data_IF_004448464463
#
_entry.id   IF_004448464463
#
_cell.length_a   1.000
_cell.length_b   1.000
_cell.length_c   1.000
_cell.angle_alpha   90.00
_cell.angle_beta   90.00
_cell.angle_gamma   90.00
#
_symmetry.space_group_name_H-M   'P 1'
#
loop_
_entity.id
_entity.type
_entity.pdbx_description
1 polymer ?
#
# COMPACT_ATOMS: atom_id res chain seq x y z
N UNK A 1 -24.73 1.93 -4.02
CA UNK A 1 -25.13 0.47 -3.80
C UNK A 1 -24.31 0.56 -2.69
N UNK A 2 -24.97 -0.29 -1.89
CA UNK A 2 -24.06 -1.46 -0.34
C UNK A 2 -24.33 -2.35 -0.37
N UNK A 3 -22.96 -2.88 -0.37
CA UNK A 3 -23.25 -4.67 0.31
C UNK A 3 -23.58 -5.15 1.87
N UNK A 4 -24.91 -6.04 1.48
CA UNK A 4 -24.95 -6.35 2.72
C UNK A 4 -24.37 -8.08 3.03
N UNK A 5 -23.84 -8.64 3.79
CA UNK A 5 -23.84 -10.08 3.83
C UNK A 5 -24.09 -10.65 5.21
N UNK A 6 -24.92 -11.60 4.92
CA UNK A 6 -25.76 -12.31 6.16
C UNK A 6 -25.06 -13.79 6.26
N UNK A 7 -24.30 -14.47 7.41
CA UNK A 7 -23.74 -15.16 7.31
C UNK A 7 -25.01 -16.78 7.66
N UNK A 8 -25.16 -17.52 6.65
CA UNK A 8 -25.89 -17.98 6.14
C UNK A 8 -25.24 -19.73 7.35
N UNK A 9 -23.94 -20.30 7.24
CA UNK A 9 -23.49 -20.67 8.36
C UNK A 9 -22.26 -20.35 9.06
N UNK A 10 -21.55 -21.38 9.27
CA UNK A 10 -20.68 -21.11 10.56
C UNK A 10 -20.64 -20.48 11.66
N UNK A 11 -19.42 -20.09 12.46
CA UNK A 11 -19.60 -20.05 13.95
C UNK A 11 -20.39 -18.32 14.45
N UNK A 12 -20.24 -17.66 13.01
CA UNK A 12 -21.24 -16.66 12.97
C UNK A 12 -22.49 -16.56 12.06
N UNK A 13 -23.34 -17.35 12.15
CA UNK A 13 -24.65 -17.78 11.77
C UNK A 13 -25.68 -17.13 12.09
N UNK A 14 -26.56 -16.06 11.34
CA UNK A 14 -27.51 -15.23 11.41
C UNK A 14 -26.91 -13.94 11.93
N UNK A 15 -25.83 -13.57 11.87
CA UNK A 15 -24.85 -12.27 11.77
C UNK A 15 -25.20 -11.83 10.32
N UNK A 16 -25.55 -9.97 10.44
CA UNK A 16 -25.43 -9.38 9.62
C UNK A 16 -24.46 -8.06 9.61
N UNK A 17 -23.70 -7.96 8.09
CA UNK A 17 -22.96 -6.56 8.17
C UNK A 17 -22.98 -5.95 7.15
N UNK A 18 -23.18 -4.84 7.10
CA UNK A 18 -23.25 -3.85 5.61
C UNK A 18 -22.03 -3.23 5.47
N UNK A 19 -21.59 -3.05 4.37
CA UNK A 19 -20.12 -2.41 3.51
C UNK A 19 -20.51 -1.85 3.16
N UNK A 20 -19.68 -0.83 3.17
CA UNK A 20 -19.38 0.78 1.76
C UNK A 20 -18.09 0.77 1.37
N UNK A 21 -17.58 -0.53 1.22
CA UNK A 21 -16.12 -0.13 0.82
C UNK A 21 -16.34 -0.71 -0.56
N UNK A 22 -15.14 -0.33 -1.98
CA UNK A 22 -15.23 -0.95 -2.69
C UNK A 22 -14.34 -2.39 -2.88
N UNK A 23 -13.77 -2.61 -1.93
CA UNK A 23 -13.10 -4.18 -1.82
C UNK A 23 -12.84 -4.53 -0.42
N UNK A 24 -13.59 -5.73 -0.52
CA UNK A 24 -13.79 -6.68 0.98
C UNK A 24 -12.99 -7.42 0.77
N UNK A 25 -12.42 -7.99 1.91
CA UNK A 25 -11.69 -9.04 2.10
C UNK A 25 -12.21 -10.07 3.30
N UNK A 26 -12.55 -11.50 2.56
CA UNK A 26 -13.19 -12.41 2.96
C UNK A 26 -12.55 -13.41 3.60
N UNK A 27 -11.57 -13.77 4.93
CA UNK A 27 -11.20 -14.57 5.30
C UNK A 27 -11.24 -14.65 7.09
N UNK A 28 -10.45 -15.71 7.50
CA UNK A 28 -10.08 -16.38 8.88
C UNK A 28 -9.07 -14.74 9.69
N UNK A 29 -8.21 -14.39 8.92
CA UNK A 29 -7.72 -13.07 9.34
C UNK A 29 -8.21 -12.15 9.99
N UNK A 30 -7.59 -11.57 11.45
CA UNK A 30 -8.15 -10.62 12.16
C UNK A 30 -8.43 -9.29 11.56
N UNK A 31 -8.07 -8.92 10.78
CA UNK A 31 -8.03 -7.21 9.28
C UNK A 31 -8.84 -7.85 7.84
N UNK A 32 -9.52 -9.03 8.03
CA UNK A 32 -10.30 -9.18 6.90
C UNK A 32 -12.04 -8.63 7.22
N UNK A 33 -12.25 -7.60 6.06
CA UNK A 33 -13.81 -7.00 6.31
C UNK A 33 -14.81 -8.05 7.01
N UNK A 34 -14.83 -9.10 5.47
CA UNK A 34 -15.90 -10.54 6.70
C UNK A 34 -15.24 -11.26 6.81
N UNK A 35 -15.03 -10.81 8.23
CA UNK A 35 -14.10 -12.84 9.14
C UNK A 35 -14.94 -13.58 9.74
N UNK A 36 -14.07 -14.62 9.42
CA UNK A 36 -14.91 -16.00 10.05
C UNK A 36 -13.95 -16.11 11.11
N UNK A 37 -14.99 -17.03 12.03
CA UNK A 37 -14.04 -17.58 13.48
C UNK A 37 -12.50 -18.14 12.77
N UNK A 38 -11.33 -17.94 13.26
CA UNK A 38 -9.68 -18.66 13.13
C UNK A 38 -9.93 -19.52 13.43
N UNK A 39 -10.50 -20.31 14.53
CA UNK A 39 -10.74 -21.72 15.20
C UNK A 39 -11.37 -22.86 14.77
N UNK A 40 -12.76 -22.49 13.93
CA UNK A 40 -13.88 -22.91 14.05
C UNK A 40 -14.75 -23.03 12.86
N UNK A 41 -14.00 -22.25 11.88
CA UNK A 41 -14.47 -22.13 10.29
C UNK A 41 -13.06 -22.30 9.84
N UNK A 42 -12.57 -23.82 9.71
CA UNK A 42 -11.30 -24.00 9.52
C UNK A 42 -10.93 -24.25 7.94
N UNK A 43 -12.27 -24.16 7.62
CA UNK A 43 -12.32 -24.49 5.94
C UNK A 43 -12.22 -23.53 4.84
N UNK A 44 -12.48 -21.79 5.56
CA UNK A 44 -11.91 -20.50 4.97
C UNK A 44 -10.14 -20.56 5.36
N UNK A 45 -9.66 -20.09 4.35
CA UNK A 45 -8.31 -19.82 4.32
C UNK A 45 -8.28 -18.35 5.00
N UNK A 46 -7.26 -18.15 5.62
CA UNK A 46 -6.61 -16.73 6.30
C UNK A 46 -7.22 -15.91 5.74
N UNK A 47 -6.91 -15.59 4.17
CA UNK A 47 -7.53 -14.79 3.02
C UNK A 47 -8.14 -15.43 1.90
N UNK A 48 -8.85 -15.96 1.73
CA UNK A 48 -10.10 -16.71 1.56
C UNK A 48 -10.48 -16.05 0.07
N UNK A 49 -11.43 -14.97 -0.46
CA UNK A 49 -11.76 -14.05 -1.26
C UNK A 49 -12.02 -13.08 -1.16
N UNK A 50 -12.18 -12.18 -2.15
CA UNK A 50 -12.51 -10.81 -2.14
C UNK A 50 -14.12 -10.76 -2.61
N UNK A 51 -14.78 -9.58 -2.10
CA UNK A 51 -15.92 -9.31 -2.93
C UNK A 51 -15.63 -7.84 -3.63
N UNK A 52 -15.56 -7.37 -4.63
CA UNK A 52 -15.38 -6.49 -5.46
C UNK A 52 -16.13 -5.61 -6.00
N UNK A 53 -16.58 -4.10 -5.35
CA UNK A 53 -17.62 -3.52 -5.62
C UNK A 53 -17.23 -2.39 -7.02
N UNK A 54 -18.21 -2.34 -7.83
CA UNK A 54 -17.74 -0.98 -8.99
C UNK A 54 -18.87 -0.25 -9.10
N UNK A 55 -18.94 0.94 -9.88
CA UNK A 55 -20.25 1.51 -9.62
C UNK A 55 -21.80 0.85 -10.67
N UNK A 56 -21.55 0.23 -11.00
CA UNK A 56 -22.47 -0.82 -11.71
C UNK A 56 -22.34 -2.17 -11.48
N UNK A 57 -21.84 -3.00 -10.64
CA UNK A 57 -21.67 -3.92 -9.79
C UNK A 57 -20.81 -4.46 -9.41
N UNK A 58 -21.15 -5.52 -8.28
CA UNK A 58 -20.41 -6.21 -7.88
C UNK A 58 -19.73 -7.81 -8.18
N UNK A 59 -19.02 -8.43 -7.50
CA UNK A 59 -18.70 -9.46 -8.14
C UNK A 59 -17.49 -10.31 -7.20
N UNK A 60 -17.60 -11.48 -6.81
CA UNK A 60 -16.30 -12.30 -6.05
C UNK A 60 -15.18 -12.70 -6.83
N UNK A 61 -14.42 -12.52 -6.04
CA UNK A 61 -12.73 -13.30 -6.48
C UNK A 61 -12.71 -14.69 -5.42
N UNK A 62 -11.63 -15.33 -6.25
CA UNK A 62 -11.16 -16.36 -5.14
C UNK A 62 -9.65 -15.70 -4.91
N UNK A 63 -8.74 -15.51 -3.60
CA UNK A 63 -7.66 -15.21 -3.67
C UNK A 63 -6.68 -16.15 -3.34
N UNK A 64 -6.75 -17.39 -3.90
CA UNK A 64 -6.04 -18.28 -4.04
C UNK A 64 -6.43 -19.67 -2.85
N UNK A 65 -7.63 -19.47 -2.52
CA UNK A 65 -8.17 -20.24 -1.14
C UNK A 65 -7.64 -21.83 -1.50
N UNK A 66 -7.34 -22.33 -0.04
CA UNK A 66 -7.32 -23.86 -0.21
C UNK A 66 -8.44 -24.73 -0.83
N UNK A 67 -9.37 -24.23 -0.09
CA UNK A 67 -10.64 -25.19 -0.42
C UNK A 67 -11.62 -24.74 -1.78
N UNK A 68 -11.55 -23.57 -2.32
CA UNK A 68 -12.08 -22.81 -3.17
C UNK A 68 -12.90 -22.33 -2.60
N UNK A 69 -13.39 -21.04 -3.83
CA UNK A 69 -14.85 -20.46 -3.33
C UNK A 69 -15.76 -20.53 -4.28
N UNK A 70 -17.10 -20.75 -3.96
CA UNK A 70 -18.44 -21.36 -4.88
C UNK A 70 -19.39 -20.67 -5.12
N UNK A 71 -20.01 -20.01 -5.50
CA UNK A 71 -21.24 -19.10 -5.56
C UNK A 71 -22.49 -19.76 -5.96
N UNK A 72 -23.76 -20.18 -5.46
CA UNK A 72 -24.34 -21.13 -5.59
C UNK A 72 -24.16 -22.35 -5.94
N UNK A 73 -23.61 -22.69 -4.67
CA UNK A 73 -22.90 -24.45 -5.21
C UNK A 73 -21.96 -24.50 -6.32
N UNK A 74 -21.50 -23.69 -7.13
CA UNK A 74 -20.40 -23.57 -8.13
C UNK A 74 -18.98 -23.30 -7.89
N UNK A 75 -18.49 -23.85 -8.25
CA UNK A 75 -17.08 -23.30 -7.65
C UNK A 75 -16.48 -22.52 -8.98
N UNK A 76 -15.89 -21.27 -8.45
CA UNK A 76 -14.95 -20.21 -9.20
C UNK A 76 -13.84 -20.90 -10.03
N UNK A 77 -13.24 -19.99 -10.91
CA UNK A 77 -12.05 -20.03 -11.59
C UNK A 77 -11.67 -18.68 -11.61
N UNK A 78 -12.59 -17.71 -11.61
CA UNK A 78 -12.02 -15.99 -11.84
C UNK A 78 -13.61 -15.25 -11.16
N UNK A 79 -13.37 -13.96 -11.73
CA UNK A 79 -14.61 -13.44 -10.95
C UNK A 79 -15.79 -13.63 -11.19
N UNK A 80 -16.50 -13.75 -10.82
CA UNK A 80 -18.15 -13.65 -10.62
C UNK A 80 -18.66 -12.82 -10.43
N UNK A 81 -19.80 -12.40 -11.30
CA UNK A 81 -20.65 -11.11 -10.86
C UNK A 81 -21.51 -11.48 -9.71
N UNK A 82 -21.41 -10.78 -8.95
CA UNK A 82 -23.12 -11.27 -7.92
C UNK A 82 -24.32 -10.16 -8.04
N UNK A 83 -25.48 -11.04 -7.94
CA UNK A 83 -26.72 -10.82 -7.69
C UNK A 83 -26.90 -10.18 -6.24
N UNK A 84 -28.24 -9.97 -5.60
CA UNK A 84 -28.69 -9.80 -4.17
C UNK A 84 -29.25 -11.30 -4.29
N UNK A 85 -29.19 -12.37 -3.09
CA UNK A 85 -29.27 -13.04 -2.73
C UNK A 85 -29.03 -14.37 -3.23
N UNK A 86 -27.57 -13.97 -3.87
CA UNK A 86 -25.90 -15.22 -4.07
C UNK A 86 -25.69 -15.69 -2.69
N UNK A 87 -25.55 -16.69 -2.97
CA UNK A 87 -24.64 -17.25 -1.76
C UNK A 87 -22.96 -17.81 -2.04
N UNK A 88 -22.46 -17.46 -1.04
CA UNK A 88 -21.09 -17.68 -1.26
C UNK A 88 -20.76 -18.81 -0.91
N UNK A 89 -20.02 -19.64 -1.07
CA UNK A 89 -19.47 -20.80 0.25
C UNK A 89 -17.81 -20.83 -0.16
N UNK A 90 -17.21 -21.35 1.30
CA UNK A 90 -15.72 -21.15 1.48
C UNK A 90 -15.35 -22.58 1.32
N UNK A 91 -15.53 -23.42 0.68
CA UNK A 91 -14.89 -24.81 0.40
C UNK A 91 -16.35 -25.77 -0.06
N UNK A 92 -16.12 -27.01 -1.01
CA UNK A 92 -17.23 -27.05 -0.88
C UNK A 92 -18.17 -27.69 0.43
N UNK A 93 -18.13 -27.75 1.02
CA UNK A 93 -18.93 -28.06 2.56
C UNK A 93 -18.72 -27.35 3.54
N UNK A 94 -17.81 -25.95 3.44
CA UNK A 94 -17.62 -24.69 4.46
C UNK A 94 -18.82 -24.14 4.74
N UNK A 95 -18.32 -22.90 5.48
CA UNK A 95 -19.45 -21.70 5.14
C UNK A 95 -19.44 -21.24 4.43
N UNK A 96 -20.88 -20.61 4.86
CA UNK A 96 -21.49 -19.64 3.45
C UNK A 96 -21.72 -18.29 3.80
N UNK A 97 -22.36 -17.48 3.22
CA UNK A 97 -22.86 -15.74 3.20
C UNK A 97 -23.65 -15.86 2.46
N UNK A 98 -24.84 -14.85 2.41
CA UNK A 98 -25.63 -14.75 1.87
C UNK A 98 -25.32 -12.80 1.02
N UNK A 99 -25.01 -12.78 0.05
CA UNK A 99 -25.00 -11.53 -0.15
C UNK A 99 -26.20 -10.70 -0.86
N UNK A 100 -26.68 -9.49 -0.21
CA UNK A 100 -27.64 -8.55 -0.46
C UNK A 100 -26.89 -7.21 -1.23
N UNK A 101 -27.68 -7.06 -2.07
CA UNK A 101 -27.00 -5.51 -2.80
C UNK A 101 -28.22 -4.10 -2.25
N UNK A 102 -27.79 -3.44 -1.48
CA UNK A 102 -28.67 -2.33 -1.11
C UNK A 102 -28.96 -0.86 -1.73
N UNK A 103 -29.84 -0.61 -2.32
CA UNK A 103 -29.83 0.56 -3.22
C UNK A 103 -29.50 2.11 -2.31
N UNK A 104 -29.11 3.24 -2.57
CA UNK A 104 -29.49 4.20 -2.26
C UNK A 104 -30.63 4.67 -1.92
N UNK A 105 -30.91 5.55 -1.63
CA UNK A 105 -32.54 5.91 -1.11
C UNK A 105 -32.41 7.12 -2.06
N UNK A 106 -32.92 7.35 -3.09
CA UNK A 106 -32.90 8.16 -4.15
C UNK A 106 -33.35 9.53 -3.35
N UNK A 107 -32.61 10.29 -2.89
CA UNK A 107 -32.78 11.70 -2.25
C UNK A 107 -33.55 12.28 -3.31
N UNK A 108 -34.97 13.29 -2.78
CA UNK A 108 -35.81 14.34 -3.38
C UNK A 108 -35.33 15.15 -4.47
N UNK A 109 -35.21 15.55 -5.82
CA UNK A 109 -34.50 15.83 -6.43
C UNK A 109 -35.35 17.50 -6.34
N UNK A 110 -36.05 17.92 -5.48
CA UNK A 110 -36.24 19.36 -4.78
C UNK A 110 -35.29 19.53 -3.39
N UNK A 111 -35.09 18.94 -2.80
CA UNK A 111 -33.98 19.13 -1.90
C UNK A 111 -32.63 19.73 -2.21
N UNK A 112 -31.96 18.81 -3.54
CA UNK A 112 -30.98 18.90 -4.28
C UNK A 112 -31.37 19.93 -4.73
N UNK A 113 -31.92 20.18 -5.51
CA UNK A 113 -31.95 21.83 -6.22
C UNK A 113 -31.92 22.96 -5.51
N UNK A 114 -32.31 23.32 -4.23
CA UNK A 114 -32.73 24.18 -3.46
C UNK A 114 -31.10 24.31 -2.65
N UNK A 115 -30.65 23.15 -2.16
CA UNK A 115 -29.26 22.76 -1.81
C UNK A 115 -27.94 23.31 -3.21
N UNK A 116 -28.11 23.44 -4.13
CA UNK A 116 -27.92 23.78 -5.73
C UNK A 116 -27.85 24.74 -5.63
N UNK A 117 -29.14 25.99 -5.34
CA UNK A 117 -29.51 27.40 -5.55
C UNK A 117 -28.97 27.57 -4.28
N UNK A 118 -28.38 27.12 -3.11
CA UNK A 118 -27.75 28.06 -1.84
C UNK A 118 -26.02 27.58 -2.41
N UNK A 119 -25.85 26.29 -2.61
CA UNK A 119 -24.20 26.48 -3.15
C UNK A 119 -23.91 27.51 -4.38
N UNK A 120 -24.98 27.94 -5.15
CA UNK A 120 -24.55 28.66 -6.36
C UNK A 120 -23.97 30.38 -5.88
N UNK A 121 -25.53 31.09 -4.43
CA UNK A 121 -25.18 32.35 -3.93
C UNK A 121 -23.77 31.97 -2.69
N UNK A 122 -23.87 31.04 -2.56
CA UNK A 122 -22.39 30.76 -1.71
C UNK A 122 -21.29 30.73 -2.38
N UNK A 123 -21.09 30.12 -3.57
CA UNK A 123 -20.12 30.07 -4.55
C UNK A 123 -19.93 31.58 -5.18
N UNK A 124 -20.46 32.11 -5.45
CA UNK A 124 -20.94 33.75 -6.22
C UNK A 124 -20.59 34.83 -5.12
N UNK A 125 -21.26 34.51 -3.82
CA UNK A 125 -20.60 35.07 -2.91
C UNK A 125 -19.00 35.01 -2.12
N UNK A 126 -18.63 33.49 -2.36
CA UNK A 126 -17.03 33.41 -2.30
C UNK A 126 -16.49 33.85 -3.29
N UNK A 127 -16.55 33.88 -4.45
CA UNK A 127 -16.28 34.20 -5.91
C UNK A 127 -16.12 35.74 -5.55
N UNK A 128 -16.66 36.63 -5.02
CA UNK A 128 -16.82 37.82 -5.14
C UNK A 128 -15.95 38.46 -4.00
N UNK A 129 -15.57 37.98 -2.65
CA UNK A 129 -14.34 38.02 -1.98
C UNK A 129 -13.69 37.28 -2.21
N UNK A 130 -13.51 36.53 -3.01
CA UNK A 130 -12.18 36.11 -3.26
C UNK A 130 -11.79 37.37 -4.15
N UNK A 131 -12.40 37.75 -5.13
CA UNK A 131 -12.27 38.55 -6.61
C UNK A 131 -11.66 39.65 -5.65
N UNK A 132 -12.55 40.54 -5.07
CA UNK A 132 -11.66 41.72 -4.36
C UNK A 132 -10.65 41.32 -3.48
N UNK A 133 -10.77 40.37 -2.97
CA UNK A 133 -9.19 40.22 -1.74
C UNK A 133 -8.24 39.75 -3.13
N UNK A 134 -8.02 39.42 -4.48
CA UNK A 134 -7.57 39.37 -5.10
C UNK A 134 -7.11 40.94 -6.20
N UNK A 135 -7.95 41.99 -6.20
CA UNK A 135 -7.95 42.68 -6.82
C UNK A 135 -6.88 43.80 -5.37
N UNK A 136 -6.95 43.46 -3.99
CA UNK A 136 -5.93 44.12 -3.22
C UNK A 136 -4.63 43.83 -2.72
N UNK A 137 -4.78 42.15 -3.23
CA UNK A 137 -3.50 41.18 -3.45
C UNK A 137 -2.29 41.64 -4.79
N UNK A 138 -3.15 42.19 -5.53
CA UNK A 138 -2.03 42.74 -7.13
C UNK A 138 -0.88 43.75 -6.54
N UNK A 139 -1.14 44.52 -5.69
CA UNK A 139 -0.21 45.61 -5.16
C UNK A 139 1.01 44.94 -4.13
N UNK A 140 0.90 43.92 -3.86
CA UNK A 140 2.01 43.47 -3.09
C UNK A 140 2.53 42.58 -3.43
N UNK A 141 4.19 42.54 -4.05
CA UNK A 141 4.50 41.71 -4.66
C UNK A 141 5.62 40.72 -4.06
N UNK A 142 5.42 39.51 -4.77
CA UNK A 142 6.01 38.87 -4.24
C UNK A 142 5.40 37.31 -4.78
N UNK A 143 5.97 37.23 -6.17
CA UNK A 143 5.23 35.48 -6.53
C UNK A 143 6.71 34.67 -6.38
N UNK A 144 7.67 34.90 -6.02
CA UNK A 144 9.20 34.05 -6.14
C UNK A 144 9.41 32.84 -4.74
N UNK A 145 8.49 33.70 -3.74
CA UNK A 145 8.99 33.20 -2.17
C UNK A 145 7.64 31.67 -1.96
N UNK A 146 6.85 31.71 -2.95
CA UNK A 146 5.52 30.52 -2.83
C UNK A 146 6.29 29.15 -3.53
N UNK A 147 6.60 29.24 -4.90
CA UNK A 147 7.11 28.27 -5.31
C UNK A 147 8.33 27.46 -4.63
N UNK A 148 8.78 28.09 -4.03
CA UNK A 148 10.00 26.93 -3.11
C UNK A 148 9.64 26.19 -2.48
N UNK A 149 8.08 26.80 -1.45
CA UNK A 149 7.32 26.01 -0.67
C UNK A 149 6.83 24.77 -1.34
N UNK A 150 6.56 24.50 -2.76
CA UNK A 150 6.20 23.34 -2.98
C UNK A 150 6.66 22.51 -3.37
N UNK A 151 6.35 21.23 -2.42
CA UNK A 151 7.02 20.19 -3.39
C UNK A 151 6.76 19.57 -5.04
N UNK A 152 7.57 19.29 -5.36
CA UNK A 152 7.26 18.58 -6.80
C UNK A 152 7.46 17.05 -6.49
N UNK A 153 6.16 16.78 -6.27
CA UNK A 153 6.32 15.09 -6.12
C UNK A 153 6.85 14.46 -7.37
N UNK A 154 6.00 15.21 -8.57
CA UNK A 154 6.44 14.49 -9.67
C UNK A 154 8.19 14.44 -10.32
N UNK A 155 8.76 15.20 -10.02
CA UNK A 155 10.49 15.56 -9.81
C UNK A 155 11.21 14.29 -8.96
N UNK A 156 10.06 14.23 -8.25
CA UNK A 156 10.99 13.07 -6.97
C UNK A 156 10.57 11.61 -7.75
N UNK A 157 9.85 11.56 -8.12
CA UNK A 157 9.60 10.42 -9.18
C UNK A 157 10.12 10.19 -10.10
N UNK A 158 9.96 11.09 -10.89
CA UNK A 158 10.89 10.80 -12.11
C UNK A 158 12.50 10.23 -11.81
N UNK A 159 12.57 10.91 -10.68
CA UNK A 159 14.30 10.95 -10.17
C UNK A 159 14.37 9.45 -9.49
N UNK A 160 13.48 8.75 -8.84
CA UNK A 160 14.08 8.10 -7.83
C UNK A 160 13.04 6.75 -8.40
N UNK A 161 12.16 6.69 -8.93
CA UNK A 161 11.72 5.76 -9.30
C UNK A 161 12.24 4.24 -9.89
N UNK A 162 12.65 4.27 -10.86
CA UNK A 162 13.61 3.35 -11.44
C UNK A 162 14.91 2.83 -10.55
N UNK A 163 14.67 3.12 -9.43
CA UNK A 163 15.62 2.41 -8.38
C UNK A 163 14.79 1.57 -7.27
N UNK A 164 13.56 1.53 -7.57
CA UNK A 164 12.58 1.20 -6.59
C UNK A 164 12.23 -0.34 -7.28
N UNK A 165 12.37 -1.22 -6.24
CA UNK A 165 12.02 -2.89 -6.74
C UNK A 165 10.97 -3.23 -5.86
N UNK A 166 10.27 -4.28 -6.18
CA UNK A 166 9.41 -5.16 -5.42
C UNK A 166 10.75 -6.19 -4.98
N UNK A 167 10.83 -6.96 -3.35
CA UNK A 167 11.80 -7.91 -3.36
C UNK A 167 10.53 -8.94 -2.68
N UNK A 168 11.20 -10.07 -2.72
CA UNK A 168 10.61 -11.30 -2.72
C UNK A 168 11.65 -12.18 -1.74
N UNK A 169 11.32 -12.84 -0.83
CA UNK A 169 12.11 -13.02 0.26
C UNK A 169 11.65 -14.81 0.35
N UNK A 170 12.51 -15.77 0.34
CA UNK A 170 11.31 -17.09 -0.14
C UNK A 170 12.22 -17.94 1.37
N UNK A 171 11.60 -18.32 2.13
CA UNK A 171 11.78 -18.91 3.82
C UNK A 171 11.41 -20.64 3.49
N UNK A 172 10.49 -21.07 2.63
CA UNK A 172 10.44 -22.55 2.57
C UNK A 172 9.39 -22.72 1.15
N UNK A 173 9.26 -23.68 0.66
CA UNK A 173 8.43 -23.80 -0.51
C UNK A 173 6.74 -22.91 -0.07
N UNK A 174 6.54 -23.03 0.90
CA UNK A 174 5.01 -22.24 0.93
C UNK A 174 5.06 -21.10 1.61
N UNK A 175 6.45 -20.61 2.18
CA UNK A 175 6.31 -19.56 2.74
C UNK A 175 7.44 -18.45 1.77
N UNK A 176 6.48 -17.17 1.35
CA UNK A 176 7.45 -16.02 1.32
C UNK A 176 6.94 -14.84 1.92
N UNK A 177 7.95 -13.93 1.88
CA UNK A 177 8.04 -12.13 2.31
C UNK A 177 7.84 -11.56 0.98
N UNK A 178 7.08 -10.49 1.11
CA UNK A 178 7.06 -9.31 -0.19
C UNK A 178 7.34 -8.11 0.53
N UNK A 179 8.01 -7.37 -0.50
CA UNK A 179 8.29 -5.95 0.25
C UNK A 179 9.03 -5.32 -0.96
N UNK A 180 9.37 -3.72 -0.69
CA UNK A 180 10.03 -2.91 -1.04
C UNK A 180 11.64 -2.88 -0.65
N UNK A 181 12.67 -3.08 -1.74
CA UNK A 181 13.63 -2.55 -1.54
C UNK A 181 14.12 -1.45 -2.87
N UNK A 182 15.34 -0.89 -2.59
CA UNK A 182 15.58 0.47 -3.53
C UNK A 182 17.64 0.56 -3.58
N UNK A 183 17.65 0.28 -5.07
CA UNK A 183 19.19 0.80 -5.32
C UNK A 183 19.73 2.02 -4.85
N UNK A 184 20.93 1.99 -4.10
CA UNK A 184 21.44 3.04 -3.37
C UNK A 184 23.08 3.06 -4.81
N UNK A 185 23.17 2.50 -5.40
CA UNK A 185 24.43 3.09 -5.95
C UNK A 185 24.24 1.99 -7.54
N UNK A 186 25.49 2.13 -8.27
CA UNK A 186 25.18 1.32 -9.73
C UNK A 186 25.46 -0.10 -10.09
N UNK A 187 25.90 -0.47 -8.55
CA UNK A 187 26.80 -1.87 -9.10
C UNK A 187 25.61 -2.62 -8.02
N UNK A 188 24.30 -2.30 -7.99
CA UNK A 188 23.36 -3.19 -7.40
C UNK A 188 23.18 -3.46 -6.05
N UNK A 189 23.71 -2.50 -5.09
CA UNK A 189 23.79 -1.97 -3.96
C UNK A 189 22.02 -1.85 -3.61
N UNK A 190 21.72 -3.19 -2.90
CA UNK A 190 19.62 -2.49 -2.07
C UNK A 190 19.79 -2.27 -1.16
N UNK A 191 19.09 -1.48 0.08
CA UNK A 191 18.60 -1.39 0.84
C UNK A 191 16.98 -1.70 1.08
N UNK A 192 16.68 -2.38 2.11
CA UNK A 192 15.36 -3.09 2.67
C UNK A 192 15.25 -2.87 3.76
N UNK A 193 14.36 -3.86 4.45
CA UNK A 193 14.13 -3.95 6.11
C UNK A 193 14.38 -5.26 6.45
N UNK A 194 15.07 -5.26 7.87
CA UNK A 194 15.47 -6.45 8.28
C UNK A 194 14.72 -7.73 8.27
N UNK A 195 13.51 -6.78 8.91
CA UNK A 195 12.59 -8.17 9.43
C UNK A 195 12.01 -9.37 7.75
N UNK A 196 12.19 -8.51 6.34
CA UNK A 196 11.73 -9.23 5.71
C UNK A 196 13.00 -9.89 5.00
N UNK A 197 13.97 -9.70 5.41
CA UNK A 197 15.47 -10.66 4.78
C UNK A 197 15.57 -11.77 5.72
N UNK A 198 14.86 -11.54 7.36
CA UNK A 198 15.33 -13.07 8.03
C UNK A 198 14.70 -12.88 9.28
N UNK A 199 13.39 -12.83 9.05
CA UNK A 199 11.88 -12.48 9.89
C UNK A 199 11.99 -11.82 11.05
N UNK A 200 11.09 -11.75 11.61
CA UNK A 200 10.40 -10.17 12.90
C UNK A 200 11.52 -11.24 13.71
N UNK A 201 11.46 -12.22 14.31
CA UNK A 201 12.63 -12.78 15.27
C UNK A 201 14.64 -12.72 14.80
N UNK A 202 14.37 -12.17 13.59
CA UNK A 202 16.17 -12.14 13.48
C UNK A 202 16.73 -13.48 13.02
N UNK A 203 15.87 -14.51 13.08
CA UNK A 203 17.34 -15.94 13.04
C UNK A 203 16.75 -16.48 11.70
N UNK A 204 15.43 -16.30 10.91
CA UNK A 204 15.81 -16.93 9.69
C UNK A 204 16.33 -17.01 8.50
N UNK A 205 17.06 -17.48 8.21
CA UNK A 205 17.72 -17.87 7.00
C UNK A 205 16.91 -17.48 5.70
N UNK A 206 17.11 -16.84 4.34
CA UNK A 206 16.07 -16.97 3.11
C UNK A 206 16.88 -17.90 2.56
N UNK A 207 16.26 -18.70 1.89
CA UNK A 207 16.57 -19.99 0.69
C UNK A 207 16.76 -19.16 -0.69
N UNK A 208 16.01 -18.15 -0.38
CA UNK A 208 16.02 -16.95 -1.79
C UNK A 208 15.76 -15.93 -1.91
N UNK A 209 16.68 -14.77 -2.32
CA UNK A 209 16.01 -13.66 -2.59
C UNK A 209 16.03 -13.39 -4.01
N UNK A 210 14.91 -12.45 -4.53
CA UNK A 210 14.65 -12.33 -5.79
C UNK A 210 14.03 -10.41 -5.81
N UNK A 211 14.60 -9.58 -6.74
CA UNK A 211 14.04 -8.47 -6.80
C UNK A 211 13.77 -8.11 -8.08
N UNK A 212 12.56 -7.56 -8.28
CA UNK A 212 11.91 -7.12 -9.97
C UNK A 212 12.04 -5.43 -9.67
N UNK A 213 12.70 -4.58 -10.29
CA UNK A 213 12.73 -3.39 -10.24
C UNK A 213 11.80 -3.12 -11.31
N UNK A 214 11.47 -1.53 -10.96
CA UNK A 214 10.41 -0.70 -11.70
C UNK A 214 10.46 -0.68 -13.36
N UNK A 215 9.38 -0.87 -14.03
CA UNK A 215 9.03 -1.35 -15.79
C UNK A 215 9.77 -2.26 -15.97
N UNK A 216 10.25 -3.29 -15.42
CA UNK A 216 10.55 -4.72 -15.77
C UNK A 216 9.56 -5.94 -15.08
N UNK A 217 9.47 -6.51 -16.06
CA UNK A 217 8.56 -8.06 -15.90
C UNK A 217 9.79 -9.03 -15.29
N UNK A 218 11.08 -9.09 -15.11
CA UNK A 218 11.95 -9.70 -14.72
C UNK A 218 12.34 -9.68 -13.15
N UNK A 219 12.76 -10.44 -12.75
CA UNK A 219 12.84 -10.90 -11.69
C UNK A 219 14.36 -11.49 -11.75
N UNK A 220 15.45 -10.98 -10.71
CA UNK A 220 16.95 -11.09 -10.58
C UNK A 220 17.16 -11.64 -9.32
N UNK A 221 17.82 -12.78 -9.09
CA UNK A 221 18.59 -13.08 -7.92
C UNK A 221 19.34 -12.21 -7.28
N UNK A 222 18.93 -12.02 -5.52
CA UNK A 222 19.86 -11.10 -5.23
C UNK A 222 20.59 -12.08 -3.99
N UNK A 223 21.88 -11.50 -3.63
CA UNK A 223 22.70 -11.94 -2.56
C UNK A 223 22.03 -11.35 -1.19
N UNK A 224 21.87 -11.87 0.00
CA UNK A 224 21.78 -11.16 1.29
C UNK A 224 23.47 -10.49 1.94
N UNK A 225 23.70 -9.43 1.93
CA UNK A 225 25.21 -8.62 2.26
C UNK A 225 24.86 -8.55 3.97
N UNK A 226 23.90 -8.13 4.55
CA UNK A 226 23.96 -8.21 5.84
C UNK A 226 22.95 -7.45 6.32
N UNK A 227 22.48 -7.57 7.70
CA UNK A 227 21.59 -7.08 8.36
C UNK A 227 21.63 -6.14 9.25
N UNK A 228 21.30 -5.01 9.98
CA UNK A 228 21.47 -4.27 11.35
C UNK A 228 20.98 -4.92 12.65
N UNK A 229 21.98 -4.90 13.44
CA UNK A 229 21.40 -5.63 15.08
C UNK A 229 20.84 -4.15 15.41
N UNK A 230 20.96 -2.83 15.24
CA UNK A 230 20.38 -2.13 16.01
C UNK A 230 19.14 -1.26 15.58
N UNK A 231 18.76 -1.66 14.12
CA UNK A 231 17.58 -0.88 13.27
C UNK A 231 17.35 -2.05 12.28
N UNK A 232 15.99 -1.66 12.08
CA UNK A 232 14.94 -2.93 10.87
C UNK A 232 15.41 -2.42 9.83
N UNK A 233 16.96 -2.37 9.32
CA UNK A 233 17.58 -2.41 7.67
C UNK A 233 18.11 -3.57 7.55
N UNK A 234 18.23 -3.82 6.47
CA UNK A 234 18.79 -4.80 5.58
C UNK A 234 19.21 -4.84 4.06
N UNK A 235 20.89 -5.01 3.84
CA UNK A 235 21.21 -4.43 2.62
C UNK A 235 21.43 -6.22 2.25
N UNK A 236 21.41 -5.97 0.58
CA UNK A 236 21.01 -7.14 -0.76
C UNK A 236 22.05 -6.59 -1.69
N UNK A 237 22.48 -7.32 -2.62
CA UNK A 237 23.18 -7.06 -3.40
C UNK A 237 22.73 -7.68 -4.84
N UNK A 238 22.27 -7.15 -5.90
CA UNK A 238 21.58 -7.93 -6.99
C UNK A 238 22.93 -7.48 -8.38
N UNK A 239 23.45 -8.33 -9.08
CA UNK A 239 24.10 -8.67 -10.43
C UNK A 239 23.37 -8.02 -11.76
N UNK A 240 23.53 -7.01 -12.22
CA UNK A 240 22.54 -6.51 -13.52
C UNK A 240 24.03 -6.28 -14.49
N UNK A 241 23.63 -6.67 -15.76
CA UNK A 241 25.15 -6.26 -16.30
C UNK A 241 24.48 -4.85 -16.68
N UNK A 242 24.91 -3.65 -17.32
CA UNK A 242 24.58 -2.53 -17.28
C UNK A 242 24.82 -1.64 -16.25
N UNK A 243 24.58 -2.25 -15.09
CA UNK A 243 24.81 -1.59 -13.67
C UNK A 243 22.92 -1.23 -13.43
N UNK A 244 22.50 -0.66 -12.25
CA UNK A 244 21.54 -0.45 -11.35
C UNK A 244 21.03 1.27 -11.44
N UNK A 245 20.10 1.69 -11.31
CA UNK A 245 19.32 2.58 -11.63
C UNK A 245 19.50 2.69 -10.01
N UNK A 246 20.03 4.04 -9.68
CA UNK A 246 20.01 4.15 -8.02
C UNK A 246 18.78 5.72 -7.55
N UNK A 247 18.89 5.87 -6.44
CA UNK A 247 17.80 7.33 -5.82
C UNK A 247 18.98 8.14 -6.06
N UNK A 248 18.25 9.37 -5.48
CA UNK A 248 19.47 10.36 -6.03
C UNK A 248 19.92 10.67 -4.81
N UNK A 249 20.58 10.14 -3.51
CA UNK A 249 20.89 10.24 -2.34
C UNK A 249 20.49 9.90 -0.95
N UNK A 250 20.75 10.86 0.03
CA UNK A 250 20.67 10.65 1.11
C UNK A 250 20.11 11.86 2.22
N UNK A 251 19.40 12.01 2.65
CA UNK A 251 19.01 13.57 3.43
C UNK A 251 19.10 12.98 4.87
N UNK A 252 19.66 13.96 5.62
CA UNK A 252 20.15 13.94 7.61
C UNK A 252 19.19 15.02 8.03
N UNK A 253 18.91 15.83 6.87
CA UNK A 253 17.98 17.02 7.80
C UNK A 253 16.48 16.24 7.70
N UNK A 254 15.84 16.21 8.89
CA UNK A 254 13.89 16.35 8.68
C UNK A 254 13.42 16.83 10.63
N UNK A 255 12.38 17.52 10.21
CA UNK A 255 12.09 18.38 10.91
C UNK A 255 10.08 17.79 10.89
N UNK A 256 9.97 17.78 12.04
CA UNK A 256 7.79 17.62 12.32
C UNK A 256 7.43 18.56 11.01
N UNK A 257 6.14 18.36 10.18
CA UNK A 257 5.85 19.39 9.58
C UNK A 257 6.33 19.29 8.09
N UNK A 258 7.18 18.58 7.55
CA UNK A 258 7.82 18.38 6.29
C UNK A 258 7.17 17.20 5.62
N UNK A 259 7.14 17.67 4.56
CA UNK A 259 6.07 17.07 3.21
C UNK A 259 7.12 15.43 2.79
N UNK A 260 6.45 14.37 3.01
CA UNK A 260 7.38 13.72 2.76
C UNK A 260 6.73 12.95 1.30
N UNK A 261 7.62 12.48 0.41
CA UNK A 261 7.05 11.30 -0.98
C UNK A 261 7.58 9.43 -0.25
N UNK A 262 6.84 9.14 -0.69
CA UNK A 262 6.85 7.29 -0.31
C UNK A 262 6.90 7.13 -1.62
N UNK A 263 7.70 5.94 -2.19
CA UNK A 263 7.80 5.19 -3.17
C UNK A 263 7.89 3.87 -3.19
N UNK A 264 6.91 2.67 -3.64
CA UNK A 264 7.41 1.38 -2.95
C UNK A 264 5.78 0.82 -3.19
N UNK A 265 5.76 -0.67 -2.73
CA UNK A 265 5.11 -1.64 -3.49
C UNK A 265 3.86 -1.85 -2.43
N UNK A 266 2.83 -1.46 -2.09
CA UNK A 266 1.90 -1.74 -0.93
C UNK A 266 1.07 -2.67 -1.32
N UNK A 267 1.10 -4.08 -0.65
CA UNK A 267 0.01 -4.88 -1.07
C UNK A 267 0.68 -5.70 -2.10
N UNK A 268 2.45 -5.57 -2.71
CA UNK A 268 2.59 -5.97 -3.54
C UNK A 268 2.68 -6.12 -4.89
N UNK A 269 2.23 -7.33 -5.45
CA UNK A 269 1.37 -7.12 -7.05
C UNK A 269 0.15 -7.49 -6.81
N UNK A 270 -0.57 -7.19 -5.69
CA UNK A 270 -2.10 -7.16 -6.04
C UNK A 270 -2.55 -5.71 -6.34
N UNK A 271 -1.70 -4.81 -6.28
CA UNK A 271 -2.31 -3.81 -7.13
C UNK A 271 -2.68 -3.54 -8.60
N UNK A 272 -3.01 -3.16 -9.06
CA UNK A 272 -3.17 -3.04 -10.60
C UNK A 272 -1.68 -2.72 -11.33
N UNK A 273 -1.32 -3.63 -12.28
CA UNK A 273 -0.11 -3.56 -12.91
C UNK A 273 -0.39 -3.36 -14.20
N UNK A 274 0.22 -3.21 -15.48
CA UNK A 274 0.36 -3.15 -16.57
C UNK A 274 1.15 -4.90 -16.99
N UNK A 275 0.28 -5.48 -17.91
CA UNK A 275 0.76 -6.63 -18.17
C UNK A 275 1.03 -7.02 -19.38
N UNK A 276 2.28 -7.81 -19.63
CA UNK A 276 2.81 -7.97 -21.06
C UNK A 276 2.85 -9.99 -21.12
N UNK A 277 1.72 -10.41 -21.86
CA UNK A 277 1.75 -11.31 -21.40
C UNK A 277 0.97 -11.79 -20.08
N UNK A 278 1.96 -12.61 -19.49
CA UNK A 278 1.68 -12.96 -17.97
C UNK A 278 1.91 -12.95 -17.35
N UNK A 279 2.82 -11.99 -17.54
CA UNK A 279 4.08 -11.76 -16.25
C UNK A 279 3.36 -9.93 -15.85
N UNK A 280 3.11 -9.51 -15.12
CA UNK A 280 3.13 -8.10 -14.47
C UNK A 280 4.39 -7.25 -14.81
N UNK A 281 4.26 -6.32 -15.17
CA UNK A 281 5.53 -5.06 -15.02
C UNK A 281 5.28 -4.26 -13.67
N UNK A 282 6.59 -4.65 -12.88
CA UNK A 282 6.46 -3.53 -11.55
C UNK A 282 6.32 -2.29 -11.74
N UNK A 283 5.44 -2.38 -10.71
CA UNK A 283 5.29 -0.26 -11.21
C UNK A 283 5.35 -0.04 -9.53
N UNK A 284 5.32 0.74 -8.73
CA UNK A 284 5.29 1.02 -7.30
C UNK A 284 4.33 2.22 -7.15
N UNK A 285 3.75 2.57 -6.20
CA UNK A 285 2.76 3.44 -5.90
C UNK A 285 3.63 4.81 -5.73
N UNK A 286 3.51 6.09 -5.89
CA UNK A 286 3.79 6.99 -5.08
C UNK A 286 2.62 7.40 -4.16
N UNK A 287 3.17 7.62 -2.84
CA UNK A 287 1.85 8.30 -1.86
C UNK A 287 2.56 9.60 -1.22
N UNK A 288 2.35 10.35 -0.65
CA UNK A 288 2.71 11.44 -0.07
C UNK A 288 2.12 11.58 1.60
N UNK A 289 2.74 12.11 2.09
CA UNK A 289 2.82 12.08 3.49
C UNK A 289 3.71 13.23 4.45
N UNK A 290 3.03 13.37 5.96
CA UNK A 290 3.69 14.12 6.41
C UNK A 290 4.84 14.01 7.78
N UNK A 291 5.48 14.48 8.00
CA UNK A 291 6.72 13.68 9.14
C UNK A 291 5.86 14.44 10.14
N UNK A 292 5.10 13.71 11.13
CA UNK A 292 4.57 13.80 12.56
C UNK A 292 5.10 13.92 13.65
N UNK A 293 6.38 13.07 13.81
CA UNK A 293 7.23 12.79 15.05
C UNK A 293 8.41 12.50 14.39
N UNK A 294 9.48 13.19 14.83
CA UNK A 294 10.84 13.08 14.99
C UNK A 294 11.26 12.38 16.13
N UNK A 295 11.77 11.53 16.31
CA UNK A 295 12.80 10.39 17.50
C UNK A 295 13.94 10.18 16.90
N UNK A 296 14.78 9.81 18.32
CA UNK A 296 16.15 9.46 17.77
C UNK A 296 16.31 8.14 16.80
N UNK A 297 15.14 6.73 17.04
CA UNK A 297 15.56 5.55 16.21
C UNK A 297 13.94 5.57 15.23
N UNK A 298 13.43 6.58 14.94
CA UNK A 298 11.95 6.71 14.38
C UNK A 298 11.60 7.87 13.97
N UNK A 299 11.11 7.64 13.04
CA UNK A 299 10.03 8.74 12.32
C UNK A 299 8.64 8.10 12.41
N UNK A 300 7.57 9.44 12.32
CA UNK A 300 6.21 8.93 12.69
C UNK A 300 5.88 9.92 11.30
N UNK A 301 5.35 9.10 10.78
CA UNK A 301 4.61 9.92 9.26
C UNK A 301 3.19 9.91 9.13
N UNK A 302 2.36 10.79 8.81
CA UNK A 302 1.05 10.94 8.56
C UNK A 302 0.90 10.31 7.14
N UNK A 303 0.73 9.18 6.53
CA UNK A 303 0.53 8.68 5.10
C UNK A 303 0.10 7.87 4.94
N UNK A 304 0.16 6.77 3.58
CA UNK A 304 -0.61 5.72 3.72
C UNK A 304 0.54 4.27 3.14
N UNK A 305 0.42 3.23 4.11
CA UNK A 305 1.21 2.35 3.67
C UNK A 305 0.42 0.78 4.07
N UNK A 306 0.80 -0.03 3.51
CA UNK A 306 0.14 -1.15 3.56
C UNK A 306 1.06 -2.67 3.58
N UNK A 307 0.62 -3.74 3.48
CA UNK A 307 1.53 -4.75 3.41
C UNK A 307 2.45 -4.70 2.26
N UNK A 308 3.28 -5.04 2.15
CA UNK A 308 4.46 -4.88 1.12
C UNK A 308 5.31 -3.24 1.14
N UNK A 309 4.66 -2.40 1.73
CA UNK A 309 4.99 -1.25 1.83
C UNK A 309 7.02 -1.18 2.98
N UNK A 310 6.97 -2.18 3.40
CA UNK A 310 8.29 -2.64 4.43
C UNK A 310 9.38 -2.11 3.02
N UNK A 311 10.16 -1.97 3.59
CA UNK A 311 11.34 -1.36 2.69
C UNK A 311 11.31 0.04 2.01
N UNK A 312 10.11 0.97 1.64
CA UNK A 312 9.79 1.66 0.96
C UNK A 312 11.09 2.90 1.67
N UNK A 313 11.78 3.53 0.50
CA UNK A 313 12.61 5.03 0.88
C UNK A 313 11.24 5.91 0.77
N UNK A 314 11.29 6.61 1.84
CA UNK A 314 10.88 7.95 2.24
C UNK A 314 11.73 9.13 1.86
N UNK A 315 11.63 9.97 1.08
CA UNK A 315 12.18 11.30 0.17
C UNK A 315 11.35 12.58 0.83
N UNK A 316 12.45 13.23 1.36
CA UNK A 316 12.28 15.07 1.11
C UNK A 316 12.01 15.89 0.03
N UNK A 317 11.89 16.74 0.20
CA UNK A 317 11.57 17.95 -1.05
C UNK A 317 12.56 17.64 -2.09
N UNK A 318 13.57 17.21 -1.47
CA UNK A 318 14.52 17.35 -2.93
C UNK A 318 15.04 16.14 -3.53
N UNK A 319 14.19 15.12 -2.94
CA UNK A 319 14.01 13.67 -3.40
C UNK A 319 14.68 12.79 -3.10
N UNK A 320 15.71 13.14 -1.65
CA UNK A 320 16.49 12.26 -0.76
C UNK A 320 16.14 11.63 0.05
N UNK A 321 16.88 10.56 0.05
CA UNK A 321 16.01 9.34 1.27
C UNK A 321 16.69 9.82 2.42
N UNK A 322 15.41 10.19 3.79
CA UNK A 322 15.16 10.63 4.84
C UNK A 322 14.98 9.80 5.99
N UNK A 323 14.58 8.39 5.24
CA UNK A 323 14.12 7.51 6.19
C UNK A 323 13.79 6.08 5.09
N UNK A 324 13.21 5.21 5.98
CA UNK A 324 13.20 3.34 5.42
C UNK A 324 12.03 3.24 5.76
N UNK A 325 10.78 2.97 5.45
CA UNK A 325 9.20 2.51 5.93
C UNK A 325 9.55 1.22 6.29
N UNK A 326 9.05 1.22 7.86
CA UNK A 326 8.94 -0.65 8.10
C UNK A 326 7.99 -1.43 9.05
N UNK A 327 6.59 -0.04 8.99
CA UNK A 327 5.81 -0.31 9.69
C UNK A 327 4.60 0.37 9.76
N UNK A 328 3.52 0.19 10.45
CA UNK A 328 2.16 1.64 10.90
C UNK A 328 1.51 0.63 11.63
N UNK A 329 0.54 1.13 12.09
CA UNK A 329 -0.14 1.33 13.56
C UNK A 329 -1.68 0.57 12.85
N UNK A 330 -1.74 -0.69 13.27
CA UNK A 330 -3.13 -1.56 12.84
C UNK A 330 -4.43 -0.33 12.82
N UNK A 331 -4.28 -0.21 14.54
CA UNK A 331 -5.70 0.35 14.73
C UNK A 331 -5.99 1.82 13.29
N UNK A 332 -4.67 2.46 13.51
CA UNK A 332 -4.93 4.03 12.93
C UNK A 332 -4.97 3.24 11.23
N UNK A 333 -5.39 2.50 10.46
CA UNK A 333 -5.78 2.04 9.22
C UNK A 333 -4.80 2.03 8.38
N UNK A 334 -3.51 1.97 8.43
CA UNK A 334 -2.70 2.28 7.51
C UNK A 334 -2.07 3.84 7.64
N UNK A 335 -2.52 4.61 8.13
CA UNK A 335 -2.58 5.91 8.41
C UNK A 335 -1.37 6.50 9.05
N UNK A 336 -0.98 6.19 9.92
CA UNK A 336 0.29 6.27 10.65
C UNK A 336 1.51 5.46 10.88
N UNK A 337 2.24 5.89 9.63
CA UNK A 337 3.36 4.63 9.71
C UNK A 337 4.75 5.44 10.41
N UNK A 338 5.70 3.93 10.47
CA UNK A 338 6.61 4.34 10.95
C UNK A 338 7.84 4.01 10.22
N UNK A 339 8.96 4.97 10.26
CA UNK A 339 10.25 4.49 9.25
C UNK A 339 11.57 4.90 10.12
N UNK A 340 12.56 4.32 9.97
CA UNK A 340 13.95 4.25 10.57
C UNK A 340 14.84 5.14 9.97
N UNK A 341 14.81 6.22 11.02
CA UNK A 341 16.05 7.21 10.19
C UNK A 341 16.68 7.26 9.25
N UNK A 342 17.08 8.20 8.18
CA UNK A 342 18.11 8.10 7.45
C UNK A 342 19.37 7.83 7.69
N UNK A 343 19.49 8.59 8.91
CA UNK A 343 21.05 8.90 9.40
C UNK A 343 21.39 7.25 9.86
N UNK A 344 20.11 6.45 10.28
CA UNK A 344 20.78 4.93 10.85
C UNK A 344 20.94 4.04 9.54
N UNK A 345 20.18 4.67 8.33
CA UNK A 345 20.65 3.56 7.48
C UNK A 345 22.03 3.86 7.12
N UNK A 346 22.10 5.58 7.09
CA UNK A 346 24.00 5.32 6.43
C UNK A 346 25.11 4.99 7.46
N UNK A 347 24.95 5.09 8.65
CA UNK A 347 26.08 4.59 9.59
C UNK A 347 25.80 3.35 9.44
N UNK A 348 24.91 2.16 9.09
CA UNK A 348 24.63 0.82 9.03
C UNK A 348 25.32 0.84 7.26
N UNK A 349 25.40 1.70 6.41
CA UNK A 349 25.58 1.48 5.24
C UNK A 349 27.25 1.20 5.28
N UNK A 350 27.93 2.49 6.17
CA UNK A 350 29.22 2.41 6.18
C UNK A 350 30.00 1.63 7.02
N UNK A 351 29.10 1.31 7.80
CA UNK A 351 29.29 -0.17 8.54
C UNK A 351 29.81 -1.59 8.05
N UNK A 352 28.97 -1.82 6.97
CA UNK A 352 29.14 -2.54 6.18
C UNK A 352 30.11 -2.50 5.09
N UNK A 353 30.94 -1.12 4.71
CA UNK A 353 31.82 -1.05 3.95
C UNK A 353 30.81 -0.78 2.06
N UNK A 354 29.93 -0.43 2.15
CA UNK A 354 29.30 -0.50 1.06
C UNK A 354 28.75 1.51 0.53
N UNK A 355 29.17 2.12 1.71
CA UNK A 355 28.71 3.45 1.34
C UNK A 355 30.49 4.13 2.12
N UNK A 356 31.14 5.08 1.76
CA UNK A 356 32.01 5.84 1.97
C UNK A 356 31.61 7.00 2.68
#
# INVERSE_FOLDING_TARGET
>A
MRVQVRYRSGARTGQEETFDKGYLVVGRDPQSDVRFDAQRDLDVSTRHAAILRSADHVAVRDLGSTNGTFVNGRRITGDVALTGGDVIGFGAHGPTIEVQLLAEPRGSHRATQALLALLAVLIAGFAWVQWTNARRARDVAAPARLDSLRVDYRAIARANTDAIALVAVKFSDVEALAGTAFAIDSQGTMVTNKHLLVGDDGTRHPLGIAVKFSGSKQWFQARLVGVSAGADIGVVKVDIRGGTPRVSGFGTRVERGDPVAIIGYPLGEDLPMERQGDAAIADPTLTVGTVSKVLHDLLQIDGYGAPGSSGSPVFDRDGRVIAVLYGGQHEAQGKILYAVPGRAVIEYLKKVRVMH
#
